data_IF_126904345462
#
_entry.id   IF_126904345462
#
_cell.length_a   1.000
_cell.length_b   1.000
_cell.length_c   1.000
_cell.angle_alpha   90.00
_cell.angle_beta   90.00
_cell.angle_gamma   90.00
#
_symmetry.space_group_name_H-M   'P 1'
#
loop_
_entity.id
_entity.type
_entity.pdbx_description
1 polymer ?
#
# COMPACT_ATOMS: atom_id res chain seq x y z
N UNK A 1 -10.58 -9.49 33.06
CA UNK A 1 -12.15 -10.16 32.33
C UNK A 1 -11.72 -10.80 31.18
N UNK A 2 -12.41 -12.61 30.83
CA UNK A 2 -12.11 -12.99 30.42
C UNK A 2 -13.15 -12.67 29.25
N UNK A 3 -12.62 -12.14 28.00
CA UNK A 3 -13.78 -11.54 27.00
C UNK A 3 -13.08 -13.28 26.05
N UNK A 4 -13.18 -14.23 26.05
CA UNK A 4 -13.11 -15.24 25.39
C UNK A 4 -14.59 -15.86 24.71
N UNK A 5 -15.47 -14.53 23.80
CA UNK A 5 -16.24 -14.89 23.24
C UNK A 5 -15.83 -14.31 21.62
N UNK A 6 -15.59 -15.55 20.58
CA UNK A 6 -15.76 -15.11 19.26
C UNK A 6 -16.56 -13.77 19.30
N UNK A 7 -16.45 -12.56 19.01
CA UNK A 7 -17.00 -11.86 18.54
C UNK A 7 -17.58 -11.95 16.70
N UNK A 8 -18.87 -12.43 16.88
CA UNK A 8 -19.16 -12.41 15.79
C UNK A 8 -19.80 -11.19 15.08
N UNK A 9 -19.60 -11.26 14.06
CA UNK A 9 -19.94 -9.67 12.98
C UNK A 9 -21.19 -9.91 13.20
N UNK A 10 -22.64 -8.85 13.43
CA UNK A 10 -23.89 -8.76 12.46
C UNK A 10 -23.71 -9.29 11.28
N UNK A 11 -22.85 -8.17 10.74
CA UNK A 11 -23.27 -8.14 9.76
C UNK A 11 -21.69 -7.38 8.72
N UNK A 12 -21.60 -8.08 7.53
CA UNK A 12 -20.54 -7.24 6.49
C UNK A 12 -21.28 -6.97 5.36
N UNK A 13 -21.07 -5.55 5.34
CA UNK A 13 -21.55 -4.98 3.70
C UNK A 13 -19.96 -4.91 2.97
N UNK A 14 -20.14 -5.55 1.84
CA UNK A 14 -19.27 -5.27 0.84
C UNK A 14 -19.87 -3.97 -0.15
N UNK A 15 -19.00 -2.48 0.53
CA UNK A 15 -19.01 -1.57 -0.29
C UNK A 15 -17.97 -1.74 -1.85
N UNK A 16 -18.59 -1.26 -2.80
CA UNK A 16 -17.45 -1.19 -3.87
C UNK A 16 -16.09 -0.73 -3.39
N UNK A 17 -16.25 -0.46 -2.93
CA UNK A 17 -14.16 0.78 -2.31
C UNK A 17 -14.43 0.36 -0.58
N UNK A 18 -15.14 0.38 0.31
CA UNK A 18 -14.55 -0.26 1.44
C UNK A 18 -15.17 -1.41 2.86
N UNK A 19 -15.37 -2.22 3.06
CA UNK A 19 -15.40 -2.97 4.31
C UNK A 19 -16.32 -2.75 5.27
N UNK A 20 -17.79 -2.41 5.40
CA UNK A 20 -18.04 -2.51 6.71
C UNK A 20 -18.39 -3.45 7.59
N UNK A 21 -17.99 -3.28 8.93
CA UNK A 21 -18.61 -4.18 9.48
C UNK A 21 -19.54 -3.38 10.22
N UNK A 22 -20.70 -4.18 10.90
CA UNK A 22 -21.20 -3.98 12.15
C UNK A 22 -21.43 -4.59 12.98
N UNK A 23 -21.38 -3.94 14.39
CA UNK A 23 -21.33 -5.01 15.41
C UNK A 23 -22.43 -4.22 16.86
N UNK A 24 -23.42 -5.25 17.31
CA UNK A 24 -23.95 -4.76 18.15
C UNK A 24 -23.93 -5.75 19.55
N UNK A 25 -23.87 -5.00 20.29
CA UNK A 25 -23.75 -5.59 21.81
C UNK A 25 -24.27 -4.87 23.17
N UNK A 26 -25.05 -5.63 23.51
CA UNK A 26 -26.01 -4.86 24.92
C UNK A 26 -25.78 -5.28 25.72
N UNK A 27 -25.16 -4.28 27.15
CA UNK A 27 -24.66 -4.32 28.45
C UNK A 27 -25.83 -4.17 29.27
N UNK A 28 -26.15 -4.78 30.45
CA UNK A 28 -26.81 -4.20 31.87
C UNK A 28 -26.63 -3.01 32.20
N UNK A 29 -26.98 -2.41 32.04
CA UNK A 29 -26.40 -0.89 33.02
C UNK A 29 -26.50 -1.22 34.35
N UNK A 30 -25.58 -1.66 35.15
CA UNK A 30 -25.70 -1.51 36.45
C UNK A 30 -25.62 -0.03 37.26
N UNK A 31 -25.85 -0.41 38.66
CA UNK A 31 -25.81 0.77 39.40
C UNK A 31 -24.35 0.98 39.63
N UNK A 32 -23.75 2.27 39.96
CA UNK A 32 -22.50 2.25 40.00
C UNK A 32 -21.11 2.44 38.62
N UNK A 33 -22.40 2.45 37.40
CA UNK A 33 -21.71 2.47 36.01
C UNK A 33 -21.49 3.85 35.30
N UNK A 34 -19.79 4.62 36.19
CA UNK A 34 -19.91 5.78 35.03
C UNK A 34 -19.94 6.31 33.98
N UNK A 35 -18.89 4.60 33.75
CA UNK A 35 -17.79 5.23 32.48
C UNK A 35 -17.90 3.73 31.48
N UNK A 36 -18.03 3.31 30.38
CA UNK A 36 -17.64 2.05 28.97
C UNK A 36 -16.60 2.81 28.54
N UNK A 37 -15.67 2.15 28.53
CA UNK A 37 -14.38 2.05 27.91
C UNK A 37 -14.32 1.14 26.09
N UNK A 38 -14.36 1.63 25.41
CA UNK A 38 -14.37 0.45 24.08
C UNK A 38 -12.85 0.46 23.30
N UNK A 39 -12.02 -0.48 23.36
CA UNK A 39 -11.13 -0.55 22.90
C UNK A 39 -10.97 -1.62 21.61
N UNK A 40 -11.08 -1.43 20.27
CA UNK A 40 -10.68 -2.20 19.52
C UNK A 40 -9.76 -2.70 19.21
N UNK A 41 -9.39 -4.21 19.25
CA UNK A 41 -7.87 -4.61 18.68
C UNK A 41 -8.38 -5.65 17.75
N UNK A 42 -7.61 -5.52 16.37
CA UNK A 42 -7.76 -6.37 15.37
C UNK A 42 -6.78 -6.92 15.07
N UNK A 43 -6.75 -8.58 14.40
CA UNK A 43 -5.74 -9.13 13.81
C UNK A 43 -6.31 -10.00 12.49
N UNK A 44 -5.65 -9.40 11.85
CA UNK A 44 -6.26 -9.94 10.01
C UNK A 44 -5.24 -11.62 10.15
N UNK A 45 -6.25 -12.48 10.05
CA UNK A 45 -4.58 -13.89 9.35
C UNK A 45 -5.28 -14.02 7.84
N UNK A 46 -3.72 -13.72 7.49
CA UNK A 46 -4.04 -14.27 5.98
C UNK A 46 -4.01 -15.65 5.49
N UNK A 47 -4.37 -16.22 4.67
CA UNK A 47 -5.08 -17.86 3.87
C UNK A 47 -3.40 -18.22 4.16
N UNK A 48 -1.97 -17.69 3.93
CA UNK A 48 -0.84 -18.28 4.64
C UNK A 48 -0.34 -18.45 6.10
N UNK A 49 -1.34 -18.36 6.38
CA UNK A 49 -1.59 -18.33 8.02
C UNK A 49 -0.63 -17.09 8.77
N UNK A 50 0.52 -15.83 8.13
CA UNK A 50 0.69 -14.90 8.41
C UNK A 50 -0.41 -13.82 9.22
N UNK A 51 0.18 -13.66 10.50
CA UNK A 51 -0.72 -12.59 10.86
C UNK A 51 -0.30 -11.32 11.03
N UNK A 52 -1.14 -10.31 10.59
CA UNK A 52 -1.29 -8.67 10.87
C UNK A 52 -2.02 -8.37 12.30
N UNK A 53 -1.44 -7.61 13.23
CA UNK A 53 -2.13 -6.98 14.30
C UNK A 53 -2.69 -5.43 13.53
N UNK A 54 -3.13 -5.07 13.84
CA UNK A 54 -3.65 -3.87 13.25
C UNK A 54 -3.22 -2.90 14.64
N UNK A 55 -2.93 -1.48 14.05
CA UNK A 55 -2.60 -0.83 15.19
C UNK A 55 -3.83 -0.29 16.37
N UNK A 56 -3.59 -0.53 17.09
CA UNK A 56 -4.71 0.03 18.17
C UNK A 56 -4.95 1.21 18.26
N UNK A 57 -7.03 0.61 17.69
CA UNK A 57 -7.48 2.14 16.99
C UNK A 57 -7.74 2.90 18.84
N UNK A 58 -8.70 3.90 18.70
CA UNK A 58 -8.83 5.16 19.46
C UNK A 58 -9.91 4.39 20.67
N UNK A 59 -9.35 4.60 21.66
CA UNK A 59 -10.09 4.19 22.38
C UNK A 59 -11.40 5.21 22.77
N UNK A 60 -12.46 4.60 22.43
CA UNK A 60 -13.85 5.09 22.72
C UNK A 60 -14.40 5.20 24.02
N UNK A 61 -14.70 7.02 24.74
CA UNK A 61 -14.80 6.54 25.74
C UNK A 61 -16.23 7.05 26.24
N UNK A 62 -17.30 6.56 26.88
CA UNK A 62 -18.66 6.49 27.35
C UNK A 62 -19.17 7.03 28.93
N UNK A 63 -18.87 8.51 28.70
CA UNK A 63 -19.61 8.81 30.43
C UNK A 63 -21.47 7.81 30.39
N UNK A 64 -21.62 7.28 31.14
CA UNK A 64 -22.95 7.10 31.73
C UNK A 64 -23.16 7.48 32.39
N UNK A 65 -24.00 8.92 32.63
CA UNK A 65 -24.84 9.52 33.51
C UNK A 65 -26.05 8.88 33.89
N UNK A 66 -26.03 8.50 35.81
CA UNK A 66 -26.85 7.81 36.48
C UNK A 66 -28.56 8.58 36.88
N UNK A 67 -28.37 9.71 36.18
CA UNK A 67 -29.45 10.66 36.11
C UNK A 67 -30.48 10.42 34.83
N UNK A 68 -31.48 9.89 35.31
CA UNK A 68 -32.69 9.30 33.84
C UNK A 68 -33.00 10.23 33.39
N UNK A 69 -31.88 11.05 32.59
CA UNK A 69 -31.84 12.09 31.09
C UNK A 69 -32.09 11.14 30.24
N UNK A 70 -33.27 10.83 29.34
CA UNK A 70 -33.17 10.19 28.06
C UNK A 70 -31.60 10.55 27.54
N UNK A 71 -31.02 9.38 27.52
CA UNK A 71 -30.29 9.22 27.16
C UNK A 71 -30.22 9.76 25.65
N UNK A 72 -29.97 10.74 24.95
CA UNK A 72 -30.09 10.98 23.57
C UNK A 72 -29.08 10.33 22.88
N UNK A 73 -29.36 9.36 22.43
CA UNK A 73 -28.46 8.04 21.97
C UNK A 73 -28.24 8.85 20.29
N UNK A 74 -27.92 10.50 20.55
CA UNK A 74 -26.74 10.34 18.99
C UNK A 74 -25.62 9.59 19.01
N UNK A 75 -25.70 7.78 18.56
CA UNK A 75 -24.37 7.61 18.11
C UNK A 75 -23.80 8.82 16.91
N UNK A 76 -23.09 9.37 17.76
CA UNK A 76 -21.71 9.39 16.64
C UNK A 76 -20.80 8.69 15.87
N UNK A 77 -21.13 7.97 15.13
CA UNK A 77 -21.01 7.29 13.96
C UNK A 77 -19.29 8.02 13.83
N UNK A 78 -17.96 7.74 14.21
CA UNK A 78 -16.89 8.46 13.40
C UNK A 78 -16.35 7.48 12.70
N UNK A 79 -17.04 7.65 11.42
CA UNK A 79 -16.50 6.76 10.32
C UNK A 79 -14.83 6.97 9.90
N UNK A 80 -13.89 5.85 10.87
CA UNK A 80 -12.86 5.76 10.73
C UNK A 80 -12.67 5.07 9.14
N UNK A 81 -12.00 5.92 8.12
CA UNK A 81 -10.90 5.03 7.03
C UNK A 81 -9.67 4.32 7.60
N UNK A 82 -9.93 2.96 7.35
CA UNK A 82 -8.68 2.60 7.56
C UNK A 82 -7.84 2.21 6.40
N UNK A 83 -6.37 2.74 6.28
CA UNK A 83 -5.72 2.96 5.39
C UNK A 83 -4.75 1.58 5.40
N UNK A 84 -4.44 0.90 4.64
CA UNK A 84 -3.39 -0.64 4.66
C UNK A 84 -2.53 0.11 3.23
N UNK A 85 -1.01 0.12 3.91
CA UNK A 85 -0.29 0.36 2.90
C UNK A 85 0.19 -1.23 2.22
N UNK A 86 0.42 -1.34 0.97
CA UNK A 86 0.38 -2.30 0.38
C UNK A 86 1.65 -2.16 -0.48
N UNK A 87 2.47 -3.06 -0.17
CA UNK A 87 3.94 -3.09 -0.72
C UNK A 87 4.10 -3.95 -2.69
N UNK A 88 3.91 -3.69 -3.59
CA UNK A 88 4.18 -4.77 -4.79
C UNK A 88 5.70 -4.28 -5.22
N UNK A 89 5.97 -5.85 -5.93
CA UNK A 89 7.84 -5.38 -6.35
C UNK A 89 7.71 -5.77 -7.87
N UNK A 90 7.85 -5.18 -8.92
CA UNK A 90 8.24 -6.11 -10.12
C UNK A 90 9.57 -5.57 -10.80
N UNK A 91 10.25 -6.90 -11.02
CA UNK A 91 11.64 -6.40 -12.18
C UNK A 91 11.51 -6.40 -13.51
N UNK A 92 12.27 -5.15 -14.05
CA UNK A 92 12.09 -5.31 -15.24
C UNK A 92 13.65 -5.47 -15.56
N UNK A 93 13.69 -5.34 -17.04
CA UNK A 93 15.23 -5.51 -17.61
C UNK A 93 15.27 -4.77 -18.38
N UNK A 94 15.44 -3.61 -18.69
CA UNK A 94 15.76 -2.30 -19.86
C UNK A 94 17.27 -2.35 -20.06
N UNK A 95 17.13 -2.27 -21.71
CA UNK A 95 18.37 -2.66 -22.22
C UNK A 95 19.22 -1.66 -22.69
N UNK A 96 19.97 -0.92 -22.46
CA UNK A 96 21.19 0.20 -23.21
C UNK A 96 21.58 -0.01 -24.11
N UNK A 97 22.30 0.37 -25.22
CA UNK A 97 23.59 0.70 -25.76
C UNK A 97 25.00 0.92 -25.03
N UNK A 98 25.86 0.13 -25.40
CA UNK A 98 27.15 -0.21 -24.93
C UNK A 98 27.53 1.48 -24.29
N UNK A 99 27.91 1.58 -23.32
CA UNK A 99 28.40 3.09 -22.89
C UNK A 99 27.45 4.33 -22.63
N UNK A 100 26.20 3.82 -22.89
CA UNK A 100 25.07 4.61 -23.00
C UNK A 100 24.05 4.58 -22.05
N UNK A 101 23.04 5.59 -21.28
CA UNK A 101 22.66 5.87 -20.48
C UNK A 101 20.64 6.01 -20.45
N UNK A 102 20.67 6.37 -22.15
CA UNK A 102 19.89 7.18 -22.80
C UNK A 102 18.58 5.91 -22.76
N UNK A 103 17.84 5.69 -22.37
CA UNK A 103 16.85 4.63 -22.77
C UNK A 103 15.80 4.90 -24.00
N UNK A 104 16.22 4.20 -24.55
CA UNK A 104 15.35 3.98 -25.68
C UNK A 104 14.23 2.84 -26.21
N UNK A 105 13.05 3.02 -26.37
CA UNK A 105 11.97 2.04 -26.12
C UNK A 105 11.60 0.72 -27.41
N UNK A 106 12.11 1.50 -28.16
CA UNK A 106 12.54 0.38 -29.67
C UNK A 106 13.85 0.02 -29.31
N UNK A 107 14.66 0.19 -28.54
CA UNK A 107 15.38 -1.17 -28.73
C UNK A 107 15.89 -2.12 -27.80
N UNK A 108 16.45 -3.25 -28.21
CA UNK A 108 16.45 -4.80 -28.29
C UNK A 108 17.94 -4.90 -28.11
N UNK A 109 18.43 -6.14 -27.20
CA UNK A 109 19.32 -7.00 -27.15
C UNK A 109 19.08 -7.67 -26.59
N UNK A 110 20.09 -9.31 -26.83
CA UNK A 110 20.15 -10.42 -25.98
C UNK A 110 18.52 -11.18 -26.06
N UNK A 111 17.70 -10.57 -26.68
CA UNK A 111 16.14 -11.45 -26.57
C UNK A 111 15.35 -10.52 -25.92
N UNK A 112 16.08 -9.62 -25.37
CA UNK A 112 15.00 -8.38 -24.68
C UNK A 112 14.34 -7.37 -25.06
N UNK A 113 13.84 -6.96 -24.89
CA UNK A 113 13.18 -5.62 -25.51
C UNK A 113 12.24 -4.54 -24.93
N UNK A 114 12.64 -3.44 -24.61
CA UNK A 114 12.19 -2.24 -23.94
C UNK A 114 11.19 -1.76 -23.58
N UNK A 115 9.95 -2.12 -25.06
CA UNK A 115 8.71 -2.36 -25.13
C UNK A 115 7.98 -3.18 -24.07
N UNK A 116 8.42 -4.31 -24.23
CA UNK A 116 7.60 -5.75 -23.54
C UNK A 116 8.24 -5.28 -22.15
N UNK A 117 9.26 -4.92 -21.73
CA UNK A 117 9.71 -4.73 -20.18
C UNK A 117 8.63 -3.11 -20.11
N UNK A 118 8.89 -2.23 -20.62
CA UNK A 118 7.34 -1.10 -20.32
C UNK A 118 6.33 -1.97 -20.03
N UNK A 119 5.41 -2.59 -21.60
CA UNK A 119 4.48 -2.68 -21.08
C UNK A 119 4.07 -3.63 -19.99
N UNK A 120 4.89 -4.56 -20.18
CA UNK A 120 5.04 -5.53 -18.65
C UNK A 120 4.64 -4.56 -16.64
N UNK A 121 5.66 -3.25 -17.12
CA UNK A 121 5.42 -2.28 -16.07
C UNK A 121 3.73 -1.64 -16.27
N UNK A 122 3.57 -1.72 -17.08
CA UNK A 122 1.96 -0.67 -17.20
C UNK A 122 1.17 -1.81 -17.13
N UNK A 123 0.72 -2.66 -17.49
CA UNK A 123 -0.12 -4.01 -16.97
C UNK A 123 0.01 -4.27 -15.61
N UNK A 124 1.05 -4.40 -15.14
CA UNK A 124 1.49 -4.13 -13.89
C UNK A 124 0.54 -3.44 -13.08
N UNK A 125 1.00 -2.23 -13.23
CA UNK A 125 0.55 -1.09 -12.58
C UNK A 125 -1.33 -0.95 -13.08
N UNK A 126 -1.55 -0.87 -14.18
CA UNK A 126 -3.14 -0.89 -14.56
C UNK A 126 -3.71 -2.06 -13.45
N UNK A 127 -3.41 -3.08 -13.65
CA UNK A 127 -4.25 -4.09 -12.47
C UNK A 127 -4.20 -3.79 -11.52
N UNK A 128 -3.25 -2.99 -11.19
CA UNK A 128 -3.24 -2.71 -9.11
C UNK A 128 -4.06 -1.39 -9.42
N UNK A 129 -4.15 -0.60 -9.79
CA UNK A 129 -5.25 0.59 -9.92
C UNK A 129 -5.87 0.27 -10.09
N UNK A 130 -6.71 -0.46 -11.81
CA UNK A 130 -8.07 0.40 -12.08
C UNK A 130 -8.74 -1.33 -11.74
N UNK A 131 -8.00 -2.70 -12.00
CA UNK A 131 -8.56 -4.13 -11.71
C UNK A 131 -8.78 -3.67 -9.93
N UNK A 132 -7.81 -3.63 -9.15
CA UNK A 132 -8.28 -3.80 -7.73
C UNK A 132 -8.05 -3.00 -7.12
N UNK A 133 -8.85 -1.36 -7.79
CA UNK A 133 -8.89 0.39 -6.75
C UNK A 133 -7.95 0.10 -6.32
N UNK A 134 -6.65 0.01 -5.88
CA UNK A 134 -5.70 0.85 -5.26
C UNK A 134 -4.93 2.33 -5.85
N UNK A 135 -4.74 2.77 -4.91
CA UNK A 135 -4.14 4.40 -4.93
C UNK A 135 -2.90 4.40 -5.04
N UNK A 136 -1.76 4.77 -6.10
CA UNK A 136 -0.78 4.77 -6.12
C UNK A 136 0.11 5.52 -5.05
N UNK A 137 0.48 5.49 -3.85
CA UNK A 137 1.20 6.63 -3.60
C UNK A 137 2.22 7.10 -3.16
N UNK A 138 3.35 6.11 -3.81
CA UNK A 138 4.82 6.14 -4.82
C UNK A 138 5.30 5.29 -5.11
N UNK A 139 6.54 5.14 -5.85
CA UNK A 139 7.44 4.49 -6.79
C UNK A 139 8.45 4.81 -6.26
N UNK A 140 9.23 3.29 -5.93
CA UNK A 140 10.75 3.07 -5.74
C UNK A 140 11.40 2.28 -6.53
N UNK A 141 11.75 3.23 -7.90
CA UNK A 141 13.11 2.79 -8.41
C UNK A 141 14.13 2.39 -7.98
N UNK A 142 14.76 0.54 -7.79
CA UNK A 142 16.12 0.60 -7.69
C UNK A 142 16.66 -0.27 -8.39
N UNK A 143 17.64 0.16 -8.74
CA UNK A 143 18.60 0.00 -10.01
C UNK A 143 19.85 -0.32 -10.12
N UNK A 144 20.60 -0.91 -10.89
CA UNK A 144 21.82 -1.50 -10.82
C UNK A 144 22.37 -1.28 -12.25
N UNK A 145 23.67 -1.30 -12.63
CA UNK A 145 24.66 -1.44 -13.64
C UNK A 145 25.52 -2.85 -14.12
N UNK A 146 26.12 -3.00 -14.55
CA UNK A 146 26.91 -4.36 -14.99
C UNK A 146 27.35 -4.38 -14.12
N UNK A 147 28.35 -5.80 -13.37
CA UNK A 147 29.60 -5.86 -12.86
C UNK A 147 30.71 -5.22 -13.47
N UNK A 148 31.22 -5.15 -15.18
CA UNK A 148 32.05 -4.16 -15.48
C UNK A 148 32.42 -3.01 -14.83
N UNK A 149 33.26 -2.88 -14.70
CA UNK A 149 33.81 -1.14 -14.05
C UNK A 149 34.07 -0.91 -12.67
N UNK A 150 34.50 0.03 -12.91
CA UNK A 150 34.97 1.20 -10.95
C UNK A 150 33.47 1.07 -10.37
N UNK A 151 33.46 0.94 -9.11
CA UNK A 151 32.12 0.90 -8.29
C UNK A 151 31.17 2.04 -7.97
N UNK A 152 32.42 3.36 -8.00
CA UNK A 152 31.88 4.68 -8.39
C UNK A 152 30.80 5.09 -9.87
N UNK A 153 31.48 4.83 -11.04
CA UNK A 153 31.10 4.66 -12.16
C UNK A 153 29.82 3.86 -12.23
N UNK A 154 29.91 2.47 -11.73
CA UNK A 154 28.82 2.08 -11.77
C UNK A 154 27.44 2.63 -10.91
N UNK A 155 27.96 3.00 -9.88
CA UNK A 155 26.76 4.25 -9.03
C UNK A 155 26.04 4.58 -9.77
N UNK A 156 27.07 5.73 -10.49
CA UNK A 156 26.73 6.90 -11.36
C UNK A 156 26.03 6.40 -12.67
N UNK A 157 26.43 5.36 -13.29
CA UNK A 157 25.92 4.86 -14.59
C UNK A 157 24.29 4.40 -14.13
N UNK A 158 24.26 3.08 -12.76
CA UNK A 158 22.92 3.16 -12.44
C UNK A 158 21.71 4.42 -11.94
N UNK A 159 22.23 5.00 -11.84
CA UNK A 159 21.51 6.53 -11.22
C UNK A 159 20.70 7.39 -12.78
N UNK A 160 21.94 7.44 -13.54
CA UNK A 160 21.57 7.73 -15.09
C UNK A 160 20.41 6.95 -15.58
N UNK A 161 20.83 5.82 -15.67
CA UNK A 161 19.86 4.96 -16.49
C UNK A 161 18.72 4.79 -16.01
N UNK A 162 18.53 4.64 -14.44
CA UNK A 162 17.15 4.98 -13.73
C UNK A 162 16.43 6.28 -14.34
N UNK A 163 17.52 7.16 -14.52
CA UNK A 163 16.97 8.37 -14.28
C UNK A 163 15.84 8.75 -16.04
N UNK A 164 16.62 8.35 -16.60
CA UNK A 164 16.45 8.01 -17.97
C UNK A 164 14.94 7.26 -18.86
N UNK A 165 15.01 6.33 -17.66
CA UNK A 165 14.08 5.29 -18.11
C UNK A 165 12.32 5.92 -17.06
N UNK A 166 12.73 6.52 -16.08
CA UNK A 166 11.41 7.57 -15.17
C UNK A 166 11.48 8.86 -16.19
N UNK A 167 11.92 9.29 -16.53
CA UNK A 167 11.42 10.38 -17.43
C UNK A 167 11.09 9.89 -18.93
N UNK A 168 11.42 8.65 -19.51
CA UNK A 168 10.38 8.52 -19.95
C UNK A 168 9.23 7.84 -20.00
N UNK A 169 8.94 7.48 -18.34
CA UNK A 169 7.63 6.75 -18.46
C UNK A 169 6.76 8.03 -18.20
N UNK A 170 7.73 9.29 -17.22
CA UNK A 170 6.65 10.57 -16.91
C UNK A 170 6.18 10.74 -18.40
N UNK A 171 6.67 10.89 -18.93
CA UNK A 171 6.68 11.69 -20.48
C UNK A 171 5.62 10.45 -21.09
N UNK A 172 5.52 9.39 -21.65
CA UNK A 172 4.61 8.48 -22.16
C UNK A 172 3.89 8.45 -21.46
N UNK A 173 3.62 8.16 -20.19
CA UNK A 173 2.45 8.18 -19.20
C UNK A 173 2.24 8.75 -18.33
N UNK A 174 1.86 10.48 -18.12
CA UNK A 174 1.52 11.67 -18.01
C UNK A 174 0.32 11.09 -16.71
N UNK A 175 -0.43 10.96 -17.68
CA UNK A 175 -1.76 10.57 -16.52
C UNK A 175 -1.53 9.48 -15.30
N UNK A 176 -0.93 8.08 -15.73
CA UNK A 176 -0.62 7.46 -14.62
C UNK A 176 0.46 7.87 -13.79
N UNK A 177 1.29 7.98 -14.11
CA UNK A 177 2.75 8.56 -13.09
C UNK A 177 3.25 9.54 -13.26
N UNK A 178 2.77 10.99 -13.73
CA UNK A 178 3.28 12.20 -13.95
C UNK A 178 3.27 12.80 -12.67
N UNK A 179 2.13 12.31 -11.73
CA UNK A 179 2.23 13.48 -10.33
C UNK A 179 2.43 11.91 -9.46
N UNK A 180 2.52 11.29 -9.65
CA UNK A 180 3.45 10.37 -9.02
C UNK A 180 4.62 10.28 -8.23
N UNK A 181 5.16 10.80 -6.40
CA UNK A 181 6.46 10.66 -6.84
C UNK A 181 6.91 9.23 -6.81
N UNK A 182 8.22 9.92 -7.63
CA UNK A 182 9.25 8.39 -7.93
C UNK A 182 10.05 9.00 -7.22
N UNK A 183 10.97 7.71 -6.36
CA UNK A 183 12.37 8.00 -5.89
C UNK A 183 13.31 6.90 -6.27
N UNK A 184 14.42 7.27 -6.41
CA UNK A 184 15.37 6.92 -7.33
C UNK A 184 16.55 6.25 -6.25
N UNK A 185 16.97 5.08 -6.18
CA UNK A 185 17.70 3.96 -5.15
C UNK A 185 18.78 3.65 -6.33
N UNK A 186 20.06 3.87 -6.42
CA UNK A 186 20.75 3.57 -7.09
C UNK A 186 21.94 2.78 -6.65
N UNK A 187 22.34 1.41 -7.08
CA UNK A 187 23.12 0.21 -6.04
C UNK A 187 24.43 0.00 -6.61
N UNK A 188 24.21 0.56 -8.11
CA UNK A 188 25.90 0.33 -8.53
C UNK A 188 25.84 -0.70 -9.14
N UNK A 189 26.66 -1.66 -9.09
CA UNK A 189 26.76 -2.91 -9.70
C UNK A 189 25.88 -4.32 -9.26
N UNK A 190 25.26 -5.20 -10.13
CA UNK A 190 24.79 -6.46 -9.27
C UNK A 190 25.69 -7.28 -9.00
N UNK A 191 25.77 -7.27 -7.99
CA UNK A 191 26.58 -9.09 -7.44
C UNK A 191 25.54 -10.25 -7.30
N UNK A 192 24.43 -9.63 -7.48
CA UNK A 192 23.59 -11.27 -7.04
C UNK A 192 23.99 -12.53 -8.25
#
# INVERSE_FOLDING_TARGET
FPFETEMRLDELVDTEKDFVYYYTQSYPVTPGLKTIRIAMDGKIIATDRSSYTLPQADTLSFMISSLVQLADTTLIMKKTKLYRNLYDTLSIYPQFEPNKWDFRVGYTQGGYSNEKEVNKLMSSYRKLTVERGLQMDSVRVTSWASLDGLASTNYDLSKKKAESVVAYLKSSYPTELGRTPIRIVPRGADWK
#
